data_IF_940893481022
#
_entry.id   IF_940893481022
#
_cell.length_a   1.000
_cell.length_b   1.000
_cell.length_c   1.000
_cell.angle_alpha   90.00
_cell.angle_beta   90.00
_cell.angle_gamma   90.00
#
_symmetry.space_group_name_H-M   'P 1'
#
loop_
_entity.id
_entity.type
_entity.pdbx_description
1 polymer ?
#
# COMPACT_ATOMS: atom_id res chain seq x y z
N UNK A 1 -33.30 11.01 -14.07
CA UNK A 1 -32.31 11.56 -13.38
C UNK A 1 -31.62 10.53 -13.17
N UNK A 2 -30.23 10.16 -13.91
CA UNK A 2 -29.62 8.65 -13.88
C UNK A 2 -28.31 9.25 -12.44
N UNK A 3 -28.56 8.72 -11.72
CA UNK A 3 -27.06 8.73 -10.60
C UNK A 3 -26.11 8.34 -11.15
N UNK A 4 -25.23 8.30 -11.81
CA UNK A 4 -23.86 7.19 -12.30
C UNK A 4 -23.64 7.22 -10.83
N UNK A 5 -23.74 5.99 -10.77
CA UNK A 5 -23.09 4.77 -9.43
C UNK A 5 -21.40 5.21 -9.99
N UNK A 6 -20.50 5.84 -9.37
CA UNK A 6 -18.92 5.50 -9.06
C UNK A 6 -18.71 4.17 -9.05
N UNK A 7 -18.36 2.85 -9.87
CA UNK A 7 -18.13 1.78 -9.52
C UNK A 7 -16.78 1.88 -8.91
N UNK A 8 -16.56 1.59 -7.77
CA UNK A 8 -15.73 1.41 -6.59
C UNK A 8 -14.78 0.62 -7.62
N UNK A 9 -13.49 0.54 -7.72
CA UNK A 9 -12.31 -0.39 -8.22
C UNK A 9 -11.87 -1.84 -7.64
N UNK A 10 -12.92 -2.91 -7.82
CA UNK A 10 -12.88 -4.03 -7.30
C UNK A 10 -11.61 -4.73 -7.97
N UNK A 11 -10.13 -4.72 -6.68
CA UNK A 11 -9.04 -5.20 -7.63
C UNK A 11 -9.55 -6.41 -7.25
N UNK A 12 -8.88 -7.07 -8.62
CA UNK A 12 -8.73 -8.25 -8.95
C UNK A 12 -7.67 -9.38 -8.07
N UNK A 13 -7.37 -9.86 -7.12
CA UNK A 13 -6.39 -10.05 -5.97
C UNK A 13 -6.02 -11.57 -6.45
N UNK A 14 -6.45 -12.37 -7.55
CA UNK A 14 -5.84 -13.44 -8.12
C UNK A 14 -4.99 -13.10 -8.98
N UNK A 15 -5.76 -11.80 -10.51
CA UNK A 15 -4.49 -11.50 -11.00
C UNK A 15 -3.39 -10.43 -10.62
N UNK A 16 -3.55 -10.19 -9.26
CA UNK A 16 -2.37 -9.56 -8.64
C UNK A 16 -1.50 -10.52 -8.32
N UNK A 17 -1.53 -11.61 -7.46
CA UNK A 17 -0.44 -12.77 -8.04
C UNK A 17 0.50 -13.12 -8.87
N UNK A 18 -0.06 -13.63 -9.66
CA UNK A 18 0.17 -13.68 -11.01
C UNK A 18 1.46 -12.60 -11.85
N UNK A 19 0.75 -11.36 -11.39
CA UNK A 19 2.20 -10.72 -12.64
C UNK A 19 3.25 -9.60 -11.51
N UNK A 20 3.12 -9.60 -10.07
CA UNK A 20 3.85 -8.64 -9.18
C UNK A 20 5.56 -9.78 -8.85
N UNK A 21 5.81 -10.40 -8.88
CA UNK A 21 7.14 -11.02 -9.23
C UNK A 21 7.97 -9.41 -8.94
N UNK A 22 7.93 -8.49 -9.65
CA UNK A 22 8.32 -7.43 -9.39
C UNK A 22 7.89 -6.55 -8.66
N UNK A 23 7.20 -6.31 -8.24
CA UNK A 23 6.51 -5.76 -6.94
C UNK A 23 7.06 -6.14 -5.77
N UNK A 24 7.05 -7.39 -5.56
CA UNK A 24 7.88 -7.53 -4.26
C UNK A 24 9.51 -7.79 -4.07
N UNK A 25 10.24 -8.19 -5.64
CA UNK A 25 11.39 -7.51 -5.72
C UNK A 25 11.92 -6.29 -5.11
N UNK A 26 11.40 -5.21 -5.67
CA UNK A 26 11.14 -4.08 -5.39
C UNK A 26 11.26 -3.71 -3.52
N UNK A 27 9.86 -4.68 -3.39
CA UNK A 27 9.72 -4.62 -1.87
C UNK A 27 10.72 -5.01 -0.69
N UNK A 28 11.48 -5.73 -1.26
CA UNK A 28 12.33 -6.52 -0.19
C UNK A 28 13.66 -5.50 -0.34
N UNK A 29 13.99 -4.97 -1.01
CA UNK A 29 15.11 -3.84 -1.18
C UNK A 29 14.36 -2.64 0.14
N UNK A 30 13.27 -2.63 -0.15
CA UNK A 30 12.55 -1.71 0.68
C UNK A 30 12.23 -1.71 2.32
N UNK A 31 11.87 -3.35 2.48
CA UNK A 31 12.52 -4.08 3.63
C UNK A 31 13.89 -3.99 4.35
N UNK A 32 14.81 -3.96 3.37
CA UNK A 32 16.23 -3.71 4.14
C UNK A 32 16.29 -2.62 4.17
N UNK A 33 15.69 -1.35 3.58
CA UNK A 33 15.77 -0.18 4.21
C UNK A 33 15.29 0.53 5.46
N UNK A 34 14.04 -0.24 5.93
CA UNK A 34 13.42 -0.43 6.50
C UNK A 34 13.97 -0.68 8.18
N UNK A 35 15.05 -1.86 7.84
CA UNK A 35 15.80 -2.18 8.40
C UNK A 35 15.02 -2.91 10.27
N UNK A 36 14.20 -3.79 9.48
CA UNK A 36 13.45 -4.02 11.03
C UNK A 36 14.39 -4.60 11.93
N UNK A 37 13.75 -4.89 12.96
CA UNK A 37 14.87 -5.40 14.30
C UNK A 37 13.85 -6.47 14.91
N UNK A 38 14.00 -7.34 15.49
CA UNK A 38 13.41 -8.12 16.54
C UNK A 38 12.84 -7.49 17.34
N UNK A 39 11.30 -7.70 17.93
CA UNK A 39 10.42 -7.56 18.80
C UNK A 39 10.00 -6.06 18.46
N UNK A 40 10.24 -5.35 17.15
CA UNK A 40 9.50 -4.13 16.89
C UNK A 40 7.95 -4.23 16.63
N UNK A 41 6.79 -3.91 16.58
CA UNK A 41 6.01 -3.66 15.68
C UNK A 41 5.83 -2.48 15.07
N UNK A 42 5.09 -3.36 13.78
CA UNK A 42 5.45 -2.63 12.32
C UNK A 42 4.13 -2.62 11.78
N UNK A 43 3.78 -1.86 10.88
CA UNK A 43 2.23 -1.77 10.76
C UNK A 43 3.26 -1.81 9.15
N UNK A 44 1.99 -2.18 8.23
CA UNK A 44 2.13 -2.66 6.69
C UNK A 44 1.17 -2.15 6.57
N UNK A 45 1.24 -0.92 5.87
CA UNK A 45 0.22 0.37 5.82
C UNK A 45 -0.53 0.18 3.67
N UNK A 46 -1.36 -0.64 3.40
CA UNK A 46 -1.46 -1.21 2.10
C UNK A 46 -1.13 -2.74 1.77
N UNK A 47 -1.15 -3.28 2.59
CA UNK A 47 -0.86 -5.17 2.62
C UNK A 47 -0.82 -5.75 1.04
N UNK A 48 -1.71 -5.30 0.81
CA UNK A 48 -2.43 -5.92 -0.48
C UNK A 48 -2.51 -8.02 -0.85
N UNK A 49 -1.85 -8.55 -0.90
CA UNK A 49 -1.62 -10.33 -0.72
C UNK A 49 -1.27 -10.57 0.66
N UNK A 50 -0.21 -9.89 1.39
CA UNK A 50 0.26 -10.01 2.89
C UNK A 50 2.01 -10.17 2.36
N UNK A 51 2.50 -10.66 1.19
CA UNK A 51 3.67 -11.05 1.05
C UNK A 51 4.93 -10.19 1.63
N UNK A 52 5.30 -8.73 1.92
CA UNK A 52 6.05 -8.14 2.51
C UNK A 52 5.76 -8.21 4.01
N UNK A 53 4.20 -8.27 4.01
CA UNK A 53 3.94 -8.68 5.93
C UNK A 53 4.93 -9.69 6.43
N UNK A 54 4.33 -11.06 5.32
CA UNK A 54 5.33 -11.99 5.64
C UNK A 54 6.89 -12.07 5.71
N UNK A 55 7.65 -11.65 4.73
CA UNK A 55 8.67 -11.00 4.72
C UNK A 55 8.89 -10.54 5.83
N UNK A 56 8.78 -9.46 6.47
CA UNK A 56 8.57 -8.88 7.83
C UNK A 56 8.88 -9.78 8.81
N UNK A 57 7.44 -10.41 9.07
CA UNK A 57 7.63 -11.53 10.07
C UNK A 57 8.54 -12.72 9.97
N UNK A 58 8.99 -12.55 8.84
CA UNK A 58 10.35 -13.33 9.06
C UNK A 58 11.79 -12.91 9.73
N UNK A 59 11.49 -12.02 10.02
CA UNK A 59 12.45 -10.98 10.91
C UNK A 59 12.55 -10.94 12.21
N UNK A 60 11.10 -11.32 13.09
CA UNK A 60 11.01 -11.49 13.94
C UNK A 60 10.29 -10.13 15.15
N UNK A 61 9.77 -9.94 13.67
CA UNK A 61 9.07 -8.70 14.27
C UNK A 61 7.31 -9.09 14.52
N UNK A 62 6.81 -8.01 15.22
CA UNK A 62 4.92 -8.11 15.18
C UNK A 62 4.75 -7.27 13.97
N UNK A 63 4.32 -7.70 13.04
CA UNK A 63 3.56 -7.39 11.83
C UNK A 63 1.76 -7.23 11.94
N UNK A 64 1.11 -5.91 11.72
CA UNK A 64 -0.44 -5.89 11.41
C UNK A 64 -0.32 -5.26 10.24
N UNK A 65 -1.18 -6.00 9.56
CA UNK A 65 -1.44 -5.40 8.03
C UNK A 65 -2.42 -4.57 7.76
N UNK A 66 -2.64 -3.55 6.86
CA UNK A 66 -3.95 -3.45 6.91
C UNK A 66 -4.40 -2.90 5.29
N UNK A 67 -5.50 -2.88 4.80
CA UNK A 67 -5.57 -2.95 3.08
C UNK A 67 -7.29 -2.12 3.38
N UNK A 68 -7.14 -1.55 2.00
CA UNK A 68 -8.35 -0.83 2.00
C UNK A 68 -9.87 -1.81 1.16
N UNK A 69 -8.65 -2.29 0.49
CA UNK A 69 -9.63 -3.59 -0.32
C UNK A 69 -9.97 -4.68 0.74
N UNK A 70 -11.22 -5.55 1.06
CA UNK A 70 -11.72 -6.29 1.69
C UNK A 70 -11.00 -7.48 0.94
N UNK A 71 -10.91 -7.65 -0.10
CA UNK A 71 -10.35 -8.97 -1.11
C UNK A 71 -9.09 -9.26 -0.97
N UNK A 72 -8.39 -8.28 -0.88
CA UNK A 72 -6.83 -8.34 -0.59
C UNK A 72 -6.96 -9.15 0.77
N UNK A 73 -7.54 -7.80 2.27
CA UNK A 73 -7.04 -8.61 3.14
C UNK A 73 -7.84 -10.11 3.75
N UNK A 74 -8.40 -10.74 2.83
CA UNK A 74 -9.53 -11.89 3.29
C UNK A 74 -8.29 -12.80 2.55
N UNK A 75 -7.51 -12.29 1.44
CA UNK A 75 -6.81 -13.40 0.55
C UNK A 75 -5.23 -13.51 1.74
N UNK A 76 -5.21 -12.43 2.30
CA UNK A 76 -3.86 -12.03 3.03
C UNK A 76 -3.90 -12.89 4.29
N UNK A 77 -5.03 -12.93 4.84
CA UNK A 77 -5.39 -14.04 6.04
C UNK A 77 -5.16 -15.27 5.82
N UNK A 78 -5.75 -15.60 4.62
CA UNK A 78 -5.79 -17.23 4.01
C UNK A 78 -4.23 -17.43 3.98
N UNK A 79 -3.48 -16.59 3.29
CA UNK A 79 -1.92 -17.22 3.17
C UNK A 79 -1.56 -17.66 4.21
N UNK A 80 -1.70 -16.07 5.36
CA UNK A 80 -0.97 -15.65 6.12
C UNK A 80 -1.61 -15.63 7.82
N UNK A 81 -2.07 -17.30 7.86
CA UNK A 81 -3.44 -16.90 8.98
C UNK A 81 -2.59 -16.79 10.32
N UNK A 82 -1.18 -16.56 10.59
CA UNK A 82 -1.08 -16.13 11.85
C UNK A 82 -0.31 -14.39 11.56
N UNK A 83 -0.74 -13.54 10.93
CA UNK A 83 -0.59 -12.35 10.35
C UNK A 83 -1.73 -11.64 10.77
N UNK A 84 -2.36 -10.54 11.53
CA UNK A 84 -3.04 -10.00 11.28
C UNK A 84 -3.83 -8.97 10.75
N UNK A 85 -4.68 -8.87 9.44
CA UNK A 85 -5.13 -8.27 8.93
C UNK A 85 -6.33 -7.78 8.89
N UNK A 86 -6.18 -6.38 8.48
CA UNK A 86 -7.73 -6.24 8.82
C UNK A 86 -7.79 -4.56 7.58
N UNK A 87 -9.17 -4.69 7.01
CA UNK A 87 -9.70 -3.76 6.42
C UNK A 87 -9.83 -2.10 7.15
N UNK A 88 -8.97 -1.70 6.57
CA UNK A 88 -8.91 0.02 7.15
C UNK A 88 -8.32 0.63 6.06
N UNK A 89 -9.07 2.07 6.34
CA UNK A 89 -8.32 3.20 5.36
C UNK A 89 -7.77 3.82 6.34
N UNK A 90 -6.23 4.38 5.19
CA UNK A 90 -4.87 4.70 5.78
C UNK A 90 -5.51 6.25 6.39
N UNK A 91 -6.43 6.82 5.88
CA UNK A 91 -7.31 8.26 6.28
C UNK A 91 -7.96 8.49 7.34
N UNK A 92 -8.40 6.81 8.24
CA UNK A 92 -9.03 6.43 9.08
C UNK A 92 -8.61 6.15 10.51
N UNK A 93 -7.18 5.93 10.46
CA UNK A 93 -6.25 5.23 11.81
C UNK A 93 -6.71 5.46 12.71
N UNK A 94 -6.80 4.80 13.86
CA UNK A 94 -7.64 4.91 15.61
C UNK A 94 -5.95 4.95 16.45
N UNK A 95 -5.20 4.21 15.10
CA UNK A 95 -3.95 3.82 16.12
C UNK A 95 -2.91 4.90 16.92
N UNK A 96 -2.38 4.78 18.10
CA UNK A 96 -2.08 5.93 18.71
C UNK A 96 -0.57 5.53 19.75
N UNK A 97 0.57 5.98 19.33
CA UNK A 97 2.34 5.30 19.63
C UNK A 97 2.11 3.82 19.99
N UNK A 98 1.74 3.12 19.11
CA UNK A 98 2.13 1.51 18.84
C UNK A 98 2.80 1.10 17.90
N UNK A 99 3.31 1.46 17.30
CA UNK A 99 4.11 1.33 16.03
C UNK A 99 5.48 1.27 16.15
N UNK A 100 6.58 0.72 16.10
CA UNK A 100 8.06 0.87 16.22
C UNK A 100 8.23 1.28 14.73
N UNK A 101 7.92 1.15 13.85
CA UNK A 101 7.36 1.69 11.80
C UNK A 101 6.82 1.49 11.26
N UNK A 102 6.28 2.45 10.32
CA UNK A 102 5.14 1.81 9.17
C UNK A 102 5.96 1.57 7.90
N UNK A 103 5.39 0.78 7.10
CA UNK A 103 6.26 0.47 5.90
C UNK A 103 4.58 0.33 4.76
N UNK A 104 5.43 1.00 4.03
CA UNK A 104 4.13 1.01 2.98
C UNK A 104 5.07 0.88 1.28
N UNK A 105 4.11 -0.07 0.76
CA UNK A 105 4.72 -0.34 -1.14
C UNK A 105 3.70 -0.32 -1.45
N UNK A 106 3.81 0.82 -2.64
CA UNK A 106 2.81 1.09 -3.81
C UNK A 106 1.11 1.22 -3.83
N UNK A 107 1.33 1.98 -2.26
CA UNK A 107 -0.42 2.49 -1.75
C UNK A 107 -0.07 4.22 -1.78
N UNK A 108 0.69 4.57 -1.64
CA UNK A 108 0.42 5.80 -0.94
C UNK A 108 -0.07 6.92 -2.05
N UNK A 109 -0.18 6.56 -3.36
CA UNK A 109 -0.72 7.40 -4.37
C UNK A 109 -2.36 7.06 -4.91
N UNK A 110 -2.82 5.90 -4.39
CA UNK A 110 -4.28 5.74 -4.21
C UNK A 110 -5.21 6.91 -3.02
N UNK A 111 -4.41 7.17 -2.20
CA UNK A 111 -5.12 7.51 -1.29
C UNK A 111 -5.37 9.25 -1.82
N UNK A 112 -6.94 9.62 -1.70
CA UNK A 112 -6.91 10.42 -2.10
C UNK A 112 -7.15 11.79 -0.96
N UNK A 113 -6.67 11.63 0.47
CA UNK A 113 -6.41 12.68 1.65
C UNK A 113 -5.06 12.51 2.29
N UNK A 114 -4.13 12.96 0.93
CA UNK A 114 -2.61 12.60 1.62
C UNK A 114 -2.33 12.99 3.00
N UNK A 115 -2.78 14.24 3.36
CA UNK A 115 -2.71 14.69 4.68
C UNK A 115 -3.30 14.03 5.90
N UNK A 116 -4.45 13.81 5.76
CA UNK A 116 -4.89 12.95 6.60
C UNK A 116 -4.22 11.58 6.87
N UNK A 117 -3.81 10.84 5.70
CA UNK A 117 -3.17 9.52 6.03
C UNK A 117 -1.94 9.97 6.46
N UNK A 118 -1.03 10.73 6.40
CA UNK A 118 0.18 11.36 7.05
C UNK A 118 0.05 11.56 8.57
N UNK A 119 -1.28 12.14 8.77
CA UNK A 119 -1.75 12.55 10.25
C UNK A 119 -1.60 11.21 10.93
N UNK A 120 -2.57 10.30 10.43
CA UNK A 120 -2.78 8.68 10.82
C UNK A 120 -1.56 8.20 11.20
N UNK A 121 -0.65 8.55 10.22
CA UNK A 121 0.78 7.38 9.92
C UNK A 121 1.66 7.98 11.64
N UNK A 122 1.58 8.84 11.18
CA UNK A 122 2.46 10.09 12.48
C UNK A 122 1.66 9.18 13.73
N UNK A 123 0.59 9.68 14.08
CA UNK A 123 -0.21 9.12 15.56
C UNK A 123 -0.08 7.96 15.73
N UNK A 124 0.29 7.10 15.10
CA UNK A 124 0.01 5.30 14.67
C UNK A 124 1.51 5.23 15.46
N UNK A 125 2.78 5.95 15.03
CA UNK A 125 3.95 5.80 15.14
C UNK A 125 4.20 6.56 16.92
N UNK A 126 5.48 5.53 17.05
CA UNK A 126 5.74 5.54 18.71
C UNK A 126 6.63 6.99 18.69
N UNK A 127 7.24 7.30 19.69
CA UNK A 127 8.65 8.04 19.85
C UNK A 127 9.69 7.90 18.88
N UNK A 128 10.34 8.52 18.00
CA UNK A 128 11.22 8.17 17.49
C UNK A 128 10.84 6.83 16.63
N UNK A 129 9.81 6.78 16.07
CA UNK A 129 9.50 5.60 15.18
C UNK A 129 9.65 6.00 14.04
N UNK A 130 9.92 5.19 12.85
CA UNK A 130 10.13 5.17 11.46
C UNK A 130 9.24 4.75 10.58
N UNK A 131 9.32 5.52 9.58
CA UNK A 131 8.05 5.36 8.48
C UNK A 131 9.60 4.83 7.16
N UNK A 132 9.25 3.96 6.52
CA UNK A 132 9.66 3.50 5.13
C UNK A 132 8.08 3.39 3.67
N UNK A 133 8.52 3.95 3.14
CA UNK A 133 7.56 4.12 1.57
C UNK A 133 7.66 3.83 0.44
N UNK A 134 7.40 3.93 -0.60
CA UNK A 134 7.46 3.42 -2.01
C UNK A 134 6.04 3.35 -2.82
N UNK A 135 6.33 4.91 -3.38
CA UNK A 135 5.29 5.49 -4.20
C UNK A 135 5.53 5.87 -5.32
N UNK A 136 4.31 6.21 -6.28
CA UNK A 136 4.70 7.11 -7.42
C UNK A 136 4.27 8.25 -6.92
N UNK A 137 5.34 8.98 -7.54
CA UNK A 137 4.99 11.20 -6.98
C UNK A 137 4.58 11.57 -8.36
N UNK A 138 4.49 12.73 -8.50
CA UNK A 138 4.31 13.41 -9.38
C UNK A 138 5.41 13.35 -10.75
N UNK A 139 4.93 12.94 -11.42
CA UNK A 139 5.62 12.82 -13.02
C UNK A 139 5.71 11.15 -13.27
N UNK A 140 5.22 10.65 -12.14
CA UNK A 140 5.46 8.94 -12.37
C UNK A 140 5.05 8.51 -13.86
N UNK A 141 5.30 7.68 -14.95
CA UNK A 141 4.64 7.85 -15.69
C UNK A 141 4.20 8.89 -16.98
N UNK A 142 5.14 9.61 -16.55
CA UNK A 142 4.83 11.31 -17.04
C UNK A 142 5.37 10.64 -18.92
N UNK A 143 5.91 9.98 -19.18
CA UNK A 143 6.79 9.88 -20.83
C UNK A 143 5.61 9.06 -21.26
N UNK A 144 4.90 8.40 -20.68
CA UNK A 144 3.64 7.11 -21.03
C UNK A 144 2.30 8.34 -21.43
N UNK A 145 2.13 9.17 -20.65
CA UNK A 145 0.95 9.82 -20.54
C UNK A 145 1.41 11.31 -21.88
N UNK A 146 2.54 11.36 -21.92
CA UNK A 146 2.42 12.30 -22.63
C UNK A 146 2.51 11.42 -24.35
N UNK A 147 3.26 10.15 -24.28
CA UNK A 147 2.82 9.77 -25.30
C UNK A 147 1.52 9.07 -26.34
N UNK A 148 0.53 8.96 -24.96
CA UNK A 148 -0.67 8.58 -25.31
C UNK A 148 -1.58 9.57 -25.80
N UNK A 149 -1.08 11.36 -25.10
CA UNK A 149 -1.88 12.36 -25.41
C UNK A 149 -1.54 12.47 -26.89
N UNK A 150 -0.12 12.03 -27.05
CA UNK A 150 0.44 12.62 -28.76
C UNK A 150 -0.35 11.82 -29.66
N UNK A 151 -0.14 10.25 -29.57
CA UNK A 151 -1.25 9.41 -30.25
C UNK A 151 -2.58 9.86 -30.47
N UNK A 152 -3.41 10.27 -29.67
CA UNK A 152 -4.73 10.86 -29.68
C UNK A 152 -4.78 11.68 -30.53
N UNK A 153 -3.96 12.57 -30.27
CA UNK A 153 -3.89 14.07 -31.21
C UNK A 153 -3.66 13.79 -32.87
N UNK A 154 -2.71 12.91 -32.44
CA UNK A 154 -2.54 12.45 -34.23
C UNK A 154 -3.69 11.74 -35.01
N UNK A 155 -4.81 11.01 -34.46
CA UNK A 155 -5.91 10.06 -34.58
C UNK A 155 -7.16 11.31 -34.83
N UNK A 156 -6.86 12.70 -34.27
CA UNK A 156 -7.54 14.14 -34.34
C UNK A 156 -8.67 13.80 -33.46
N UNK A 157 -8.71 13.58 -32.19
CA UNK A 157 -9.26 13.69 -31.04
C UNK A 157 -8.86 14.69 -30.36
N UNK A 158 -9.59 15.37 -30.00
CA UNK A 158 -9.54 17.03 -29.15
C UNK A 158 -9.78 16.51 -27.94
N UNK A 159 -8.62 17.10 -26.62
CA UNK A 159 -9.78 16.90 -25.24
C UNK A 159 -10.12 18.20 -24.28
#
# INVERSE_FOLDING_TARGET
>A
MGTSKVTEHQWNASLYDGKHSFVSKYGNSLVELLAPKEGERILDLGCGTGDLANTLFEYGVEVVGIDKSENMVKLASSKYPHIPFTVRDATKLTYQNEFNAVFSNATLHWVHSPKEAVQCIYQSLKHGGRMVAEFGGKGNVQSITDEIIKQIKNEGFEF
#
